data_IF_560938523136
#
_entry.id   IF_560938523136
#
_cell.length_a   1.000
_cell.length_b   1.000
_cell.length_c   1.000
_cell.angle_alpha   90.00
_cell.angle_beta   90.00
_cell.angle_gamma   90.00
#
_symmetry.space_group_name_H-M   'P 1'
#
loop_
_entity.id
_entity.type
_entity.pdbx_description
1 polymer ?
#
# COMPACT_ATOMS: atom_id res chain seq x y z
N UNK A 1 4.27 2.11 -12.44
CA UNK A 1 3.72 1.63 -11.39
C UNK A 1 2.78 3.10 -11.27
N UNK A 2 1.42 3.34 -10.54
CA UNK A 2 1.21 4.29 -10.19
C UNK A 2 1.04 4.02 -8.85
N UNK A 3 1.83 4.05 -8.37
CA UNK A 3 1.54 4.67 -6.56
C UNK A 3 0.82 5.57 -5.82
N UNK A 4 0.29 6.65 -6.47
CA UNK A 4 -0.76 7.50 -6.30
C UNK A 4 -1.57 7.19 -5.86
N UNK A 5 -2.29 6.20 -6.12
CA UNK A 5 -3.42 5.13 -6.15
C UNK A 5 -3.68 4.15 -4.61
N UNK A 6 -2.36 3.93 -4.64
CA UNK A 6 -2.18 3.31 -3.37
C UNK A 6 -1.76 4.18 -2.32
N UNK A 7 -1.25 5.31 -2.14
CA UNK A 7 -0.95 6.22 -1.38
C UNK A 7 -2.15 7.05 -1.39
N UNK A 8 -3.03 7.40 -1.61
CA UNK A 8 -4.32 8.10 -1.48
C UNK A 8 -5.18 7.50 -0.71
N UNK A 9 -4.91 6.21 -0.47
CA UNK A 9 -5.85 5.07 0.50
C UNK A 9 -5.24 5.09 1.91
N UNK A 10 -3.77 5.85 2.09
CA UNK A 10 -3.19 6.24 3.57
C UNK A 10 -3.38 7.13 4.39
N UNK A 11 -3.10 7.20 5.62
CA UNK A 11 -3.56 8.84 6.00
C UNK A 11 -2.60 9.08 6.35
N UNK A 12 -2.79 10.60 6.10
CA UNK A 12 -1.38 11.67 6.59
C UNK A 12 -0.67 11.34 7.78
N UNK A 13 0.85 11.21 7.64
CA UNK A 13 1.46 11.10 8.59
C UNK A 13 2.30 9.67 8.28
N UNK A 14 1.62 8.68 7.23
CA UNK A 14 2.34 7.66 7.04
C UNK A 14 3.67 7.84 6.72
N UNK A 15 4.72 6.41 7.28
CA UNK A 15 6.10 6.95 7.19
C UNK A 15 6.30 6.20 5.52
N UNK A 16 7.24 6.50 5.13
CA UNK A 16 8.08 6.47 3.87
C UNK A 16 9.38 6.28 3.79
N UNK A 17 9.99 5.49 2.68
CA UNK A 17 11.33 5.50 2.42
C UNK A 17 11.81 6.94 1.43
N UNK A 18 12.71 8.20 0.96
CA UNK A 18 13.03 8.18 -0.08
C UNK A 18 14.45 8.34 -0.61
N UNK A 19 14.22 7.31 -1.65
CA UNK A 19 15.60 7.28 -1.71
C UNK A 19 16.46 8.36 -2.40
N UNK A 20 15.95 9.25 -2.74
CA UNK A 20 16.61 10.76 -3.29
C UNK A 20 16.85 11.56 -1.99
N UNK A 21 16.29 11.58 -0.85
CA UNK A 21 17.08 12.02 0.14
C UNK A 21 17.66 11.07 1.49
N UNK A 22 17.90 9.57 0.76
CA UNK A 22 18.31 9.22 1.56
C UNK A 22 18.11 8.51 3.32
N UNK A 23 16.13 9.05 3.74
CA UNK A 23 15.64 8.96 4.88
C UNK A 23 15.01 8.88 4.81
N UNK A 24 13.76 8.80 6.26
CA UNK A 24 12.14 8.93 6.23
C UNK A 24 11.55 9.62 6.20
N UNK A 25 10.61 9.76 5.25
CA UNK A 25 9.87 10.73 4.79
C UNK A 25 8.00 10.54 5.42
N UNK A 26 7.16 11.60 5.27
CA UNK A 26 5.85 11.44 5.64
C UNK A 26 4.97 11.81 4.89
N UNK A 27 4.34 10.93 4.26
CA UNK A 27 3.04 11.76 3.30
C UNK A 27 2.22 12.64 3.98
N UNK A 28 1.87 13.96 3.09
CA UNK A 28 1.39 14.59 3.88
C UNK A 28 -0.08 14.81 3.16
N UNK A 29 0.12 14.31 1.74
CA UNK A 29 -1.22 14.41 0.84
C UNK A 29 -1.28 13.84 -0.47
N UNK A 30 -2.14 13.20 -1.02
CA UNK A 30 -2.37 13.11 -2.62
C UNK A 30 -3.16 13.86 -3.12
N UNK A 31 -3.20 14.72 -3.89
CA UNK A 31 -3.81 16.26 -4.68
C UNK A 31 -4.33 15.29 -6.00
N UNK A 32 -5.26 14.79 -6.20
CA UNK A 32 -5.88 14.50 -7.45
C UNK A 32 -5.89 15.16 -8.65
N UNK A 33 -5.71 14.87 -9.71
CA UNK A 33 -5.51 15.79 -10.97
C UNK A 33 -4.66 16.56 -10.84
N UNK A 34 -3.58 16.93 -10.00
CA UNK A 34 -2.45 17.74 -10.24
C UNK A 34 -1.44 16.38 -11.21
N UNK A 35 -0.20 17.26 -11.92
CA UNK A 35 0.65 16.37 -12.51
C UNK A 35 1.95 15.93 -11.23
N UNK A 36 1.62 16.17 -9.98
CA UNK A 36 2.66 15.92 -9.27
C UNK A 36 2.07 16.06 -8.12
N UNK A 37 0.87 14.34 -7.73
CA UNK A 37 -0.18 14.30 -6.62
C UNK A 37 0.14 14.28 -5.55
N UNK A 38 1.35 13.70 -5.25
CA UNK A 38 2.08 13.10 -4.45
C UNK A 38 2.80 14.03 -3.36
N UNK A 39 2.88 14.53 -2.06
CA UNK A 39 3.08 14.92 -0.94
C UNK A 39 3.67 14.76 0.25
N UNK A 40 5.23 14.76 0.18
CA UNK A 40 6.04 14.37 1.10
C UNK A 40 6.63 15.77 1.93
N UNK A 41 6.82 15.29 3.24
CA UNK A 41 7.74 16.20 4.12
C UNK A 41 8.58 15.11 5.16
N UNK A 42 9.61 16.02 5.71
CA UNK A 42 11.01 15.18 5.98
C UNK A 42 9.95 14.40 7.36
N UNK A 43 10.35 13.21 8.29
CA UNK A 43 10.03 12.52 9.13
C UNK A 43 10.29 13.27 10.40
N UNK A 44 12.25 13.43 10.82
CA UNK A 44 12.64 13.62 11.56
C UNK A 44 13.54 14.97 11.18
N UNK A 45 13.03 15.41 9.75
CA UNK A 45 14.18 16.46 9.63
C UNK A 45 13.52 17.99 9.20
N UNK A 46 13.87 18.95 8.95
CA UNK A 46 13.40 20.40 8.38
C UNK A 46 13.32 20.61 7.32
N UNK A 47 13.66 18.98 6.13
CA UNK A 47 12.85 18.90 5.18
C UNK A 47 11.62 19.60 4.50
N UNK A 48 11.56 20.65 3.56
CA UNK A 48 10.25 21.05 3.27
C UNK A 48 9.22 20.06 2.62
N UNK A 49 7.95 20.61 2.47
CA UNK A 49 7.47 19.49 1.33
C UNK A 49 8.12 19.73 -0.03
N UNK A 50 7.68 18.32 -0.16
CA UNK A 50 8.01 18.28 -1.77
C UNK A 50 6.97 17.30 -2.32
N UNK A 51 6.79 17.64 -4.03
CA UNK A 51 5.74 16.91 -4.59
C UNK A 51 6.35 15.71 -5.44
N UNK A 52 5.57 14.73 -5.46
CA UNK A 52 6.43 13.76 -7.08
C UNK A 52 4.79 13.06 -7.85
N UNK A 53 5.77 12.28 -9.02
CA UNK A 53 4.97 11.97 -9.89
C UNK A 53 4.05 10.64 -9.48
N UNK A 54 2.95 10.51 -10.14
CA UNK A 54 2.27 9.38 -9.77
C UNK A 54 3.25 8.06 -9.58
N UNK A 55 3.80 8.33 -9.87
CA UNK A 55 4.78 6.74 -10.30
C UNK A 55 6.03 6.81 -9.17
N UNK A 56 5.71 7.69 -8.41
CA UNK A 56 6.55 8.22 -7.45
C UNK A 56 8.12 8.40 -7.37
N UNK A 57 8.37 8.90 -9.15
CA UNK A 57 9.40 10.01 -9.37
C UNK A 57 9.80 11.37 -9.23
N UNK A 58 10.50 11.78 -8.98
CA UNK A 58 10.76 13.45 -8.64
C UNK A 58 10.92 13.95 -9.90
N UNK A 59 11.61 13.49 -10.98
CA UNK A 59 11.37 13.85 -12.24
C UNK A 59 10.97 13.19 -13.33
N UNK A 60 10.03 13.82 -14.53
CA UNK A 60 8.98 13.02 -15.45
C UNK A 60 10.12 12.36 -16.32
N UNK A 61 9.89 11.08 -16.36
CA UNK A 61 10.32 10.15 -16.81
C UNK A 61 11.56 9.14 -15.73
N UNK A 62 11.36 9.44 -14.94
CA UNK A 62 12.94 9.31 -14.16
C UNK A 62 12.33 8.27 -13.15
N UNK A 63 12.77 7.30 -12.26
CA UNK A 63 12.66 5.91 -11.84
C UNK A 63 11.92 6.37 -10.53
N UNK A 64 11.16 5.66 -9.92
CA UNK A 64 10.61 5.64 -9.15
C UNK A 64 11.50 5.79 -7.36
N UNK A 65 11.32 7.12 -6.50
CA UNK A 65 12.07 7.09 -5.73
C UNK A 65 11.37 6.85 -3.98
N UNK A 66 10.38 6.58 -3.86
CA UNK A 66 9.37 6.56 -3.16
C UNK A 66 9.14 5.12 -3.15
N UNK A 67 9.58 4.62 -1.56
CA UNK A 67 9.37 3.42 -0.76
C UNK A 67 8.83 3.31 0.30
N UNK A 68 7.97 1.95 0.89
CA UNK A 68 7.53 1.66 2.16
C UNK A 68 7.95 1.56 2.75
N UNK A 69 9.43 1.45 2.96
CA UNK A 69 10.04 1.65 3.98
C UNK A 69 11.79 1.46 2.96
N UNK A 70 12.86 1.69 3.91
CA UNK A 70 14.11 2.01 3.65
C UNK A 70 14.34 -0.11 3.03
N UNK A 71 13.92 -0.73 3.97
CA UNK A 71 13.95 -2.40 3.38
C UNK A 71 13.29 -3.29 2.82
N UNK A 72 11.77 -2.55 2.77
CA UNK A 72 10.67 -2.87 1.60
C UNK A 72 10.65 -1.96 0.45
N UNK A 73 11.17 -1.89 -0.49
CA UNK A 73 10.77 -1.68 -1.92
C UNK A 73 9.44 -2.20 -3.13
N UNK A 74 8.92 -3.32 -2.42
CA UNK A 74 7.40 -3.62 -2.93
C UNK A 74 6.18 -2.59 -2.91
N UNK A 75 5.84 -2.14 -3.61
CA UNK A 75 4.31 -1.04 -3.13
C UNK A 75 3.43 -2.45 -2.97
N UNK A 76 3.37 -3.32 -3.57
CA UNK A 76 2.55 -4.30 -3.94
C UNK A 76 1.69 -4.93 -2.41
N UNK A 77 2.97 -5.33 -1.42
CA UNK A 77 2.91 -6.17 -0.18
C UNK A 77 2.77 -5.31 0.54
N UNK A 78 2.96 -3.94 0.46
CA UNK A 78 2.45 -3.04 1.68
C UNK A 78 1.08 -2.06 1.77
N UNK A 79 0.63 -2.26 0.88
CA UNK A 79 -0.82 -1.60 0.63
C UNK A 79 -1.45 -1.52 1.53
N UNK A 80 -1.22 -2.90 2.01
CA UNK A 80 -2.73 -3.07 3.29
C UNK A 80 -2.47 -2.96 5.15
N UNK A 81 -0.55 -2.51 4.83
CA UNK A 81 -0.29 -2.18 6.28
C UNK A 81 -0.83 -3.63 7.12
N UNK A 82 -0.25 -4.61 6.82
CA UNK A 82 -0.71 -5.66 7.31
C UNK A 82 0.20 -6.48 8.13
N UNK A 83 -0.39 -6.64 9.23
CA UNK A 83 0.72 -7.26 10.74
C UNK A 83 0.62 -8.68 10.84
N UNK A 84 1.67 -9.77 11.21
CA UNK A 84 1.03 -10.96 11.32
C UNK A 84 -0.53 -10.93 12.69
N UNK A 85 -1.04 -12.28 12.63
CA UNK A 85 -2.59 -12.24 13.13
C UNK A 85 -3.38 -11.19 12.72
N UNK A 86 -3.62 -10.48 11.93
CA UNK A 86 -4.37 -9.14 12.05
C UNK A 86 -5.33 -9.89 11.17
N UNK A 87 -7.24 -9.33 11.40
CA UNK A 87 -7.77 -10.24 11.41
C UNK A 87 -8.33 -9.86 9.58
N UNK A 88 -8.17 -10.61 8.56
CA UNK A 88 -8.77 -9.81 6.90
C UNK A 88 -9.79 -10.63 6.98
N UNK A 89 -9.87 -10.21 5.36
CA UNK A 89 -10.90 -10.62 4.43
C UNK A 89 -10.31 -11.18 2.95
N UNK A 90 -10.16 -12.33 2.61
CA UNK A 90 -9.41 -12.88 1.83
C UNK A 90 -10.28 -13.84 0.87
N UNK A 91 -9.82 -13.92 -0.60
CA UNK A 91 -10.41 -14.68 -1.55
C UNK A 91 -9.31 -15.27 -2.27
N UNK A 92 -9.21 -16.32 -3.04
CA UNK A 92 -8.51 -17.36 -4.24
C UNK A 92 -8.57 -16.82 -5.12
N UNK A 93 -9.68 -16.47 -6.08
CA UNK A 93 -9.69 -15.92 -6.93
C UNK A 93 -10.96 -14.68 -7.06
N UNK A 94 -10.86 -13.85 -8.03
CA UNK A 94 -11.87 -12.82 -7.98
C UNK A 94 -13.13 -13.36 -8.32
N UNK A 95 -13.23 -14.78 -8.91
CA UNK A 95 -14.60 -15.03 -8.70
C UNK A 95 -15.19 -15.83 -7.40
N UNK A 96 -14.45 -15.75 -6.50
CA UNK A 96 -14.78 -16.51 -5.31
C UNK A 96 -15.63 -15.77 -4.03
N UNK A 97 -15.99 -16.04 -3.25
CA UNK A 97 -16.53 -15.05 -1.79
C UNK A 97 -15.67 -14.81 -0.98
N UNK A 98 -15.59 -13.66 -0.27
CA UNK A 98 -14.20 -13.10 0.51
C UNK A 98 -15.31 -13.83 1.90
N UNK A 99 -13.87 -14.83 2.70
CA UNK A 99 -13.88 -15.25 3.86
C UNK A 99 -12.99 -15.11 4.58
N UNK A 100 -13.53 -14.79 6.57
CA UNK A 100 -12.59 -14.12 7.31
C UNK A 100 -11.45 -15.25 7.33
N UNK A 101 -10.21 -14.68 7.59
CA UNK A 101 -8.81 -15.40 7.58
C UNK A 101 -8.17 -14.33 8.84
N UNK A 102 -7.22 -14.52 9.13
CA UNK A 102 -5.80 -14.05 9.92
C UNK A 102 -4.51 -14.04 8.79
N UNK A 103 -4.17 -12.92 8.81
CA UNK A 103 -2.85 -12.71 7.73
C UNK A 103 -1.46 -13.67 8.87
N UNK A 104 -0.47 -13.50 7.84
CA UNK A 104 0.78 -14.26 8.41
C UNK A 104 1.64 -14.02 7.81
N UNK A 105 1.74 -13.72 6.66
CA UNK A 105 3.20 -12.87 5.67
C UNK A 105 2.82 -13.03 4.12
N UNK A 106 3.45 -12.34 3.95
CA UNK A 106 3.93 -12.16 1.89
C UNK A 106 4.57 -13.35 1.69
N UNK A 107 4.03 -14.13 0.66
CA UNK A 107 4.60 -15.17 0.13
C UNK A 107 6.28 -15.00 -1.01
N UNK A 108 5.85 -14.06 -1.58
CA UNK A 108 6.46 -13.64 -2.50
C UNK A 108 6.26 -13.77 -4.28
N UNK A 109 5.02 -14.88 -4.41
CA UNK A 109 4.37 -15.19 -5.25
C UNK A 109 3.47 -14.03 -5.86
N UNK A 110 3.70 -13.31 -7.22
CA UNK A 110 2.70 -12.45 -7.34
C UNK A 110 1.34 -12.87 -7.41
N UNK A 111 0.95 -14.00 -7.74
CA UNK A 111 -0.15 -14.70 -7.87
C UNK A 111 -1.47 -14.75 -7.04
N UNK A 112 -0.58 -15.19 -5.24
CA UNK A 112 -1.40 -15.27 -4.65
C UNK A 112 -0.17 -15.00 -3.30
N UNK A 113 0.10 -13.43 -3.20
CA UNK A 113 0.94 -12.73 -2.44
C UNK A 113 0.68 -13.08 -0.67
N UNK A 114 -0.56 -13.20 -0.51
CA UNK A 114 -1.17 -13.40 1.16
C UNK A 114 -1.44 -14.65 1.61
N UNK A 115 -0.32 -15.58 2.38
CA UNK A 115 -0.01 -16.33 3.04
C UNK A 115 -1.30 -16.19 4.33
N UNK A 116 -2.23 -16.61 5.07
CA UNK A 116 -3.09 -16.51 5.62
C UNK A 116 -2.98 -17.94 7.03
N UNK A 117 -3.50 -17.92 7.90
CA UNK A 117 -3.97 -19.21 8.46
C UNK A 117 -3.88 -20.55 8.08
N UNK A 118 -5.18 -20.63 6.82
CA UNK A 118 -5.22 -21.84 6.01
C UNK A 118 -5.56 -22.24 4.60
N UNK A 119 -4.48 -20.78 4.29
CA UNK A 119 -4.03 -20.58 2.71
C UNK A 119 -3.60 -19.69 2.34
N UNK A 120 -3.27 -20.07 0.91
CA UNK A 120 -3.00 -18.55 0.20
C UNK A 120 -3.78 -17.74 -0.88
N UNK A 121 -3.78 -16.82 -0.82
CA UNK A 121 -4.84 -16.31 -1.71
C UNK A 121 -4.85 -14.91 -2.03
N UNK A 122 -4.94 -14.78 -3.84
CA UNK A 122 -4.29 -13.22 -4.58
C UNK A 122 -5.30 -12.48 -4.28
N UNK A 123 -6.31 -12.51 -3.08
CA UNK A 123 -6.57 -11.11 -2.36
C UNK A 123 -7.29 -10.90 -0.72
N UNK A 124 -6.52 -9.83 -0.83
CA UNK A 124 -6.72 -9.82 0.78
C UNK A 124 -6.88 -8.28 1.05
N UNK A 125 -8.04 -8.30 2.14
CA UNK A 125 -8.38 -6.80 2.66
C UNK A 125 -8.44 -7.01 4.10
N UNK A 126 -8.24 -5.51 5.00
CA UNK A 126 -8.40 -5.69 6.31
C UNK A 126 -10.00 -5.97 6.76
N UNK A 127 -10.17 -6.70 7.28
CA UNK A 127 -11.89 -7.13 8.09
C UNK A 127 -12.48 -5.95 8.49
N UNK A 128 -11.86 -4.82 9.43
CA UNK A 128 -12.39 -3.44 9.52
C UNK A 128 -12.71 -2.85 8.93
N UNK A 129 -14.00 -2.61 8.74
CA UNK A 129 -14.61 -1.50 7.71
C UNK A 129 -15.06 -2.36 6.50
N UNK A 130 -14.80 -4.07 6.24
CA UNK A 130 -15.51 -4.34 5.22
C UNK A 130 -16.14 -5.62 5.76
N UNK A 131 -16.71 -5.75 6.66
CA UNK A 131 -17.41 -6.31 7.26
C UNK A 131 -19.31 -7.12 6.43
N UNK A 132 -19.02 -5.77 5.68
CA UNK A 132 -20.82 -6.51 4.51
C UNK A 132 -20.21 -7.26 3.31
N UNK A 133 -18.65 -7.35 3.17
CA UNK A 133 -18.35 -8.03 2.00
C UNK A 133 -18.29 -9.69 2.42
N UNK A 134 -18.25 -10.60 3.38
CA UNK A 134 -17.93 -11.34 3.87
C UNK A 134 -19.09 -12.55 3.60
N UNK A 135 -19.02 -13.51 2.54
CA UNK A 135 -19.37 -14.70 2.31
C UNK A 135 -20.30 -13.66 0.63
N UNK A 136 -19.55 -12.93 0.32
CA UNK A 136 -19.87 -11.73 -1.41
C UNK A 136 -18.88 -11.81 -2.47
N UNK A 137 -19.35 -12.17 -3.29
CA UNK A 137 -17.59 -12.26 -4.71
C UNK A 137 -17.48 -10.25 -4.69
N UNK A 138 -18.67 -9.30 -4.47
CA UNK A 138 -18.60 -8.12 -4.78
C UNK A 138 -16.53 -7.73 -4.27
N UNK A 139 -16.45 -6.84 -4.75
CA UNK A 139 -14.82 -5.98 -4.32
C UNK A 139 -15.43 -4.54 -3.83
N UNK A 140 -14.59 -4.49 -2.63
CA UNK A 140 -14.79 -3.10 -1.80
C UNK A 140 -14.34 -2.23 -3.27
N UNK A 141 -15.24 -0.61 -3.22
CA UNK A 141 -14.58 0.36 -3.96
C UNK A 141 -13.67 1.02 -3.73
#
# INVERSE_FOLDING_TARGET
MNISEILKRLPSGTRLYSVLHGSDVELVKVEEGASKPIYIKGHSTSMSIESFYPDGSFWKGGECVLFPSRDKREWVKTILGLKPFDRVLAKETKDDVWVIEFFSSYTGNDERPYLCLLGTYEYCIPFEGNEMYIGRKENPE
#
